data_IF_998737899845
#
_entry.id   IF_998737899845
#
_cell.length_a   1.000
_cell.length_b   1.000
_cell.length_c   1.000
_cell.angle_alpha   90.00
_cell.angle_beta   90.00
_cell.angle_gamma   90.00
#
_symmetry.space_group_name_H-M   'P 1'
#
loop_
_entity.id
_entity.type
_entity.pdbx_description
1 polymer ?
#
# COMPACT_ATOMS: atom_id res chain seq x y z
N UNK A 1 15.90 -4.76 -28.10
CA UNK A 1 15.65 -4.54 -26.79
C UNK A 1 15.31 -3.66 -25.71
N UNK A 2 15.13 -2.59 -26.08
CA UNK A 2 14.34 -1.48 -25.58
C UNK A 2 13.25 -1.99 -25.35
N UNK A 3 11.89 -2.52 -26.40
CA UNK A 3 10.47 -3.28 -25.75
C UNK A 3 10.65 -4.50 -24.64
N UNK A 4 11.87 -5.10 -25.12
CA UNK A 4 11.87 -5.70 -23.87
C UNK A 4 12.48 -5.49 -22.63
N UNK A 5 13.18 -4.36 -22.05
CA UNK A 5 12.93 -3.74 -20.80
C UNK A 5 12.32 -3.05 -20.37
N UNK A 6 11.23 -2.61 -21.24
CA UNK A 6 10.08 -1.81 -21.03
C UNK A 6 9.11 -2.84 -20.73
N UNK A 7 9.08 -4.40 -20.64
CA UNK A 7 8.02 -5.22 -20.74
C UNK A 7 8.58 -5.62 -19.38
N UNK A 8 9.81 -6.12 -19.38
CA UNK A 8 10.51 -6.33 -17.36
C UNK A 8 10.26 -5.00 -16.60
N UNK A 9 10.77 -3.96 -17.04
CA UNK A 9 10.35 -3.08 -15.79
C UNK A 9 8.53 -3.06 -15.72
N UNK A 10 7.77 -3.14 -16.83
CA UNK A 10 5.89 -3.30 -16.45
C UNK A 10 5.88 -4.23 -15.49
N UNK A 11 6.53 -5.39 -15.78
CA UNK A 11 6.16 -6.57 -14.48
C UNK A 11 7.22 -6.43 -13.34
N UNK A 12 7.82 -5.93 -12.83
CA UNK A 12 8.35 -5.67 -12.25
C UNK A 12 8.03 -4.64 -11.11
N UNK A 13 7.47 -3.77 -12.10
CA UNK A 13 6.23 -2.54 -11.70
C UNK A 13 4.88 -3.11 -11.13
N UNK A 14 4.12 -3.86 -11.83
CA UNK A 14 2.75 -4.60 -11.42
C UNK A 14 2.98 -5.78 -10.53
N UNK A 15 4.12 -6.43 -10.21
CA UNK A 15 4.72 -7.17 -8.92
C UNK A 15 4.90 -6.63 -7.66
N UNK A 16 5.58 -5.31 -8.13
CA UNK A 16 5.81 -4.31 -6.81
C UNK A 16 4.35 -3.81 -5.89
N UNK A 17 3.49 -3.27 -6.73
CA UNK A 17 2.27 -2.80 -6.73
C UNK A 17 1.32 -3.47 -6.38
N UNK A 18 1.07 -5.04 -6.73
CA UNK A 18 0.50 -6.14 -6.30
C UNK A 18 0.70 -6.78 -4.94
N UNK A 19 2.03 -7.05 -4.95
CA UNK A 19 2.27 -7.29 -3.69
C UNK A 19 2.12 -5.93 -2.00
N UNK A 20 2.04 -4.68 -2.65
CA UNK A 20 2.03 -3.35 -1.47
C UNK A 20 0.52 -3.85 -1.69
N UNK A 21 -0.65 -3.59 -2.18
CA UNK A 21 -2.18 -3.96 -2.36
C UNK A 21 -2.21 -4.56 -1.08
N UNK A 22 -1.80 -6.38 -1.39
CA UNK A 22 -2.02 -7.55 -0.91
C UNK A 22 -1.65 -7.08 1.00
N UNK A 23 -0.52 -6.25 1.19
CA UNK A 23 -0.11 -5.90 2.49
C UNK A 23 -1.23 -5.02 3.58
N UNK A 24 -1.20 -3.39 2.24
CA UNK A 24 -2.14 -2.97 2.14
C UNK A 24 -3.41 -3.37 2.66
N UNK A 25 -4.42 -4.31 2.25
CA UNK A 25 -5.59 -5.18 2.09
C UNK A 25 -5.38 -5.58 3.45
N UNK A 26 -4.76 -6.72 4.10
CA UNK A 26 -3.98 -7.50 5.03
C UNK A 26 -4.31 -6.43 6.76
N UNK A 27 -3.64 -5.40 6.30
CA UNK A 27 -3.22 -4.22 7.16
C UNK A 27 -4.64 -3.51 8.11
N UNK A 28 -5.51 -3.10 6.78
CA UNK A 28 -6.81 -2.61 7.10
C UNK A 28 -7.64 -3.46 7.76
N UNK A 29 -7.66 -4.98 6.98
CA UNK A 29 -8.93 -6.05 7.15
C UNK A 29 -8.32 -6.31 8.85
N UNK A 30 -6.87 -6.14 9.33
CA UNK A 30 -7.09 -6.63 11.09
C UNK A 30 -7.39 -5.84 11.85
N UNK A 31 -7.29 -4.20 11.23
CA UNK A 31 -8.00 -3.07 11.79
C UNK A 31 -9.37 -2.64 11.81
N UNK A 32 -9.72 -2.79 10.48
CA UNK A 32 -10.62 -2.62 10.49
C UNK A 32 -12.26 -3.24 10.44
N UNK A 33 -11.59 -4.79 10.43
CA UNK A 33 -12.66 -5.76 10.26
C UNK A 33 -12.96 -6.44 11.81
N UNK A 34 -13.67 -6.35 12.58
CA UNK A 34 -13.96 -6.86 14.14
C UNK A 34 -13.71 -8.37 14.07
N UNK A 35 -14.67 -8.97 12.91
CA UNK A 35 -15.20 -9.84 13.12
C UNK A 35 -14.61 -10.13 11.30
N UNK A 36 -14.52 -11.11 11.38
CA UNK A 36 -13.82 -11.86 9.23
C UNK A 36 -14.85 -12.74 9.47
N UNK A 37 -15.88 -13.09 10.26
CA UNK A 37 -16.73 -14.37 9.43
C UNK A 37 -18.11 -12.88 9.08
N UNK A 38 -17.95 -11.85 9.03
CA UNK A 38 -18.96 -11.13 8.36
C UNK A 38 -19.56 -11.31 7.36
N UNK A 39 -20.64 -11.04 6.66
CA UNK A 39 -20.54 -11.36 4.86
C UNK A 39 -20.46 -10.18 3.83
N UNK A 40 -19.41 -9.36 4.75
CA UNK A 40 -19.23 -8.41 3.78
C UNK A 40 -18.83 -7.28 4.71
N UNK A 41 -18.18 -5.96 4.41
CA UNK A 41 -18.27 -4.73 4.78
C UNK A 41 -18.90 -3.90 5.33
N UNK A 42 -19.77 -3.17 6.68
CA UNK A 42 -20.44 -2.27 6.98
C UNK A 42 -20.43 -0.81 6.50
N UNK A 43 -20.96 -0.11 6.86
CA UNK A 43 -20.61 1.35 6.64
C UNK A 43 -19.25 1.66 7.79
N UNK A 44 -19.12 1.12 8.36
CA UNK A 44 -18.03 1.82 9.16
C UNK A 44 -16.88 0.92 8.81
N UNK A 45 -16.81 -0.27 8.84
CA UNK A 45 -15.54 -1.34 7.98
C UNK A 45 -14.72 0.02 7.16
N UNK A 46 -16.52 0.32 5.67
CA UNK A 46 -15.19 0.81 4.26
C UNK A 46 -15.38 2.50 5.20
N UNK A 47 -15.37 2.95 6.01
CA UNK A 47 -14.90 4.03 6.25
C UNK A 47 -13.68 4.11 6.97
N UNK A 48 -13.51 2.88 7.79
CA UNK A 48 -12.48 2.61 8.33
C UNK A 48 -11.71 2.26 7.45
N UNK A 49 -11.67 1.26 6.52
CA UNK A 49 -10.36 1.00 5.21
C UNK A 49 -10.28 2.04 4.44
N UNK A 50 -11.13 3.16 4.07
CA UNK A 50 -11.15 4.43 3.44
C UNK A 50 -9.87 4.98 4.15
N UNK A 51 -9.91 5.60 5.97
CA UNK A 51 -8.70 6.09 6.38
C UNK A 51 -7.52 5.63 6.38
N UNK A 52 -7.33 3.83 7.20
CA UNK A 52 -6.45 2.83 7.16
C UNK A 52 -5.54 3.26 5.53
N UNK A 53 -6.38 3.31 4.85
CA UNK A 53 -5.66 3.42 3.39
C UNK A 53 -4.69 4.61 3.34
N UNK A 54 -5.86 5.98 3.71
CA UNK A 54 -5.00 7.35 3.50
C UNK A 54 -3.98 7.51 4.30
N UNK A 55 -3.70 7.01 5.80
CA UNK A 55 -2.63 7.03 6.64
C UNK A 55 -1.85 6.84 6.71
N UNK A 56 -2.03 5.57 5.59
CA UNK A 56 -0.73 4.57 5.09
C UNK A 56 0.12 5.31 4.28
N UNK A 57 -0.99 5.66 3.57
CA UNK A 57 -0.09 6.44 1.98
C UNK A 57 0.50 7.55 2.64
N UNK A 58 -0.03 8.64 3.56
CA UNK A 58 0.20 9.78 4.46
C UNK A 58 1.26 9.71 5.29
N UNK A 59 1.94 8.30 5.54
CA UNK A 59 2.90 7.75 6.44
C UNK A 59 4.20 7.51 5.61
N UNK A 60 3.44 6.55 4.18
CA UNK A 60 4.72 6.23 3.25
C UNK A 60 5.70 7.22 2.65
N UNK A 61 4.59 8.45 2.44
CA UNK A 61 5.57 9.66 2.02
C UNK A 61 6.11 10.53 2.97
N UNK A 62 5.89 10.48 4.19
CA UNK A 62 6.87 10.97 5.25
C UNK A 62 8.00 10.16 5.57
N UNK A 63 7.90 8.89 5.32
CA UNK A 63 8.92 7.65 5.43
C UNK A 63 9.75 8.51 4.30
N UNK A 64 9.39 7.99 3.30
CA UNK A 64 9.81 8.04 1.56
C UNK A 64 10.59 9.78 1.78
N UNK A 65 10.18 10.79 1.93
CA UNK A 65 11.18 11.94 2.55
C UNK A 65 12.13 11.65 3.17
N UNK A 66 12.08 11.02 4.22
CA UNK A 66 13.01 11.03 5.22
C UNK A 66 14.60 10.31 4.86
N UNK A 67 13.55 8.84 4.17
CA UNK A 67 14.80 8.00 3.69
C UNK A 67 15.51 8.66 2.48
N UNK A 68 14.89 9.71 1.47
CA UNK A 68 15.79 10.14 0.52
C UNK A 68 16.23 11.70 1.00
N UNK A 69 15.68 12.17 1.82
CA UNK A 69 16.72 13.45 2.45
C UNK A 69 17.94 12.98 3.82
N UNK A 70 17.91 11.79 3.74
CA UNK A 70 18.52 11.36 4.87
C UNK A 70 20.23 10.96 3.93
N UNK A 71 20.08 10.72 2.24
CA UNK A 71 21.22 10.63 1.37
C UNK A 71 22.14 12.11 1.30
N UNK A 72 21.88 13.12 2.14
CA UNK A 72 22.25 14.56 1.47
C UNK A 72 22.89 15.30 3.08
N UNK A 73 23.90 14.29 3.97
CA UNK A 73 24.78 14.60 4.95
C UNK A 73 25.94 13.95 4.88
N UNK A 74 26.77 13.46 4.19
CA UNK A 74 28.24 13.55 4.50
C UNK A 74 28.99 13.76 2.99
#
# INVERSE_FOLDING_TARGET
MDEQRKQELELVWKSQITRQIIDLTKKCFESCVPNPNSKGLNKNDKVCFQNCVSNYLDSAAIISASLQGGQQIR
#
